data_IF_077813115924
#
_entry.id   IF_077813115924
#
_cell.length_a   1.000
_cell.length_b   1.000
_cell.length_c   1.000
_cell.angle_alpha   90.00
_cell.angle_beta   90.00
_cell.angle_gamma   90.00
#
_symmetry.space_group_name_H-M   'P 1'
#
loop_
_entity.id
_entity.type
_entity.pdbx_description
1 polymer ?
#
# COMPACT_ATOMS: atom_id res chain seq x y z
N UNK A 1 16.31 6.14 -3.35
CA UNK A 1 15.24 5.26 -3.79
C UNK A 1 15.09 3.95 -2.85
N UNK A 2 14.17 3.78 -2.79
CA UNK A 2 14.10 2.77 -1.73
C UNK A 2 13.34 1.35 -3.19
N UNK A 3 14.15 0.51 -2.94
CA UNK A 3 13.88 -0.86 -3.99
C UNK A 3 13.71 -2.36 -3.39
N UNK A 4 12.25 -2.73 -3.52
CA UNK A 4 11.91 -4.14 -2.97
C UNK A 4 12.84 -5.34 -3.77
N UNK A 5 12.68 -6.21 -3.18
CA UNK A 5 13.12 -7.43 -3.86
C UNK A 5 11.62 -7.97 -4.11
N UNK A 6 11.43 -8.79 -4.65
CA UNK A 6 9.96 -9.15 -4.71
C UNK A 6 10.43 -10.42 -5.63
N UNK A 7 9.86 -12.12 -5.21
CA UNK A 7 9.61 -12.76 -6.37
C UNK A 7 8.59 -13.00 -6.58
N UNK A 8 8.94 -13.31 -8.08
CA UNK A 8 7.38 -13.24 -8.66
C UNK A 8 6.58 -14.26 -8.50
N UNK A 9 5.39 -14.50 -8.20
CA UNK A 9 4.57 -15.24 -7.73
C UNK A 9 4.14 -16.46 -8.66
N UNK A 10 4.55 -16.20 -9.90
CA UNK A 10 4.49 -17.25 -11.27
C UNK A 10 5.65 -17.90 -11.79
N UNK A 11 6.51 -17.33 -11.71
CA UNK A 11 8.17 -17.85 -12.08
C UNK A 11 9.12 -18.12 -11.05
N UNK A 12 8.72 -17.67 -10.16
CA UNK A 12 9.82 -17.39 -8.87
C UNK A 12 10.86 -16.64 -8.58
N UNK A 13 11.61 -15.64 -9.82
CA UNK A 13 12.46 -14.88 -10.04
C UNK A 13 12.68 -13.81 -9.57
N UNK A 14 12.98 -13.65 -8.56
CA UNK A 14 13.73 -12.60 -8.17
C UNK A 14 13.47 -11.51 -9.12
N UNK A 15 12.85 -10.12 -8.73
CA UNK A 15 12.93 -8.98 -8.82
C UNK A 15 13.18 -7.64 -8.57
N UNK A 16 13.58 -6.88 -8.84
CA UNK A 16 13.75 -5.68 -8.36
C UNK A 16 12.73 -4.09 -8.70
N UNK A 17 11.74 -4.10 -7.81
CA UNK A 17 10.63 -3.22 -7.95
C UNK A 17 10.89 -1.62 -7.22
N UNK A 18 10.68 -0.95 -7.75
CA UNK A 18 11.24 0.06 -7.51
C UNK A 18 10.37 0.85 -6.33
N UNK A 19 10.48 1.53 -5.53
CA UNK A 19 9.43 2.35 -4.90
C UNK A 19 8.55 3.25 -5.41
N UNK A 20 8.92 4.08 -6.34
CA UNK A 20 7.68 4.90 -7.81
C UNK A 20 8.57 4.68 -8.70
N UNK A 21 7.72 4.43 -9.25
CA UNK A 21 7.81 4.61 -11.19
C UNK A 21 6.35 4.39 -11.94
N UNK A 22 6.82 4.92 -13.14
CA UNK A 22 5.50 5.18 -13.89
C UNK A 22 4.46 3.85 -14.72
N UNK A 23 3.44 3.79 -14.31
CA UNK A 23 3.00 2.50 -14.54
C UNK A 23 2.71 1.42 -13.41
N UNK A 24 3.12 0.17 -13.88
CA UNK A 24 2.83 -1.32 -12.82
C UNK A 24 4.52 -2.07 -13.06
N UNK A 25 4.69 -2.42 -11.91
CA UNK A 25 5.47 -3.52 -11.73
C UNK A 25 5.52 -4.97 -13.30
N UNK A 26 6.18 -5.13 -13.07
CA UNK A 26 5.95 -6.59 -14.21
C UNK A 26 7.21 -7.46 -13.82
N UNK A 27 7.21 -8.54 -13.86
CA UNK A 27 8.57 -9.60 -14.15
C UNK A 27 9.09 -9.19 -15.12
N UNK A 28 10.31 -9.17 -14.93
CA UNK A 28 11.53 -8.93 -16.35
C UNK A 28 11.40 -10.42 -16.67
N UNK A 29 11.27 -11.62 -16.09
CA UNK A 29 10.93 -12.97 -17.15
C UNK A 29 10.07 -13.58 -17.93
N UNK A 30 9.13 -13.75 -16.94
CA UNK A 30 7.86 -13.97 -17.74
C UNK A 30 6.03 -13.08 -17.98
N UNK A 31 6.83 -11.25 -17.22
CA UNK A 31 5.94 -10.47 -17.64
C UNK A 31 4.75 -10.40 -16.82
N UNK A 32 4.16 -11.69 -16.15
CA UNK A 32 3.53 -11.26 -15.44
C UNK A 32 3.33 -10.01 -14.08
N UNK A 33 2.20 -9.37 -13.77
CA UNK A 33 2.37 -8.47 -13.24
C UNK A 33 2.85 -8.63 -11.55
N UNK A 34 3.62 -8.10 -10.96
CA UNK A 34 4.06 -8.01 -9.40
C UNK A 34 3.19 -7.32 -8.57
N UNK A 35 3.28 -8.01 -7.11
CA UNK A 35 2.89 -7.41 -6.16
C UNK A 35 3.86 -5.94 -5.89
N UNK A 36 3.00 -4.54 -5.61
CA UNK A 36 3.46 -3.54 -5.40
C UNK A 36 3.71 -3.22 -3.85
N UNK A 37 4.00 -3.99 -2.94
CA UNK A 37 3.90 -3.23 -1.77
C UNK A 37 5.20 -2.61 -0.98
N UNK A 38 5.78 -1.79 -0.96
CA UNK A 38 6.54 -0.67 -0.49
C UNK A 38 6.08 0.37 0.72
N UNK A 39 7.35 0.92 1.31
CA UNK A 39 7.21 1.77 2.71
C UNK A 39 7.29 3.19 1.63
N UNK A 40 6.74 4.18 2.60
CA UNK A 40 7.07 5.67 2.17
C UNK A 40 6.98 6.37 3.24
N UNK A 41 7.56 7.31 3.73
CA UNK A 41 7.51 8.57 4.53
C UNK A 41 7.67 10.03 4.18
N UNK A 42 7.88 11.26 5.21
CA UNK A 42 7.39 12.38 5.37
C UNK A 42 8.42 12.89 3.74
N UNK A 43 9.24 12.26 3.46
CA UNK A 43 10.12 12.91 2.09
C UNK A 43 9.70 12.50 0.85
N UNK A 44 8.56 11.83 1.08
CA UNK A 44 8.80 10.40 -0.66
C UNK A 44 7.62 10.16 -0.98
N UNK A 45 6.73 10.22 0.32
CA UNK A 45 4.83 9.81 0.15
C UNK A 45 4.68 10.34 -1.30
N UNK A 46 4.93 11.81 -1.88
CA UNK A 46 3.60 12.03 -2.61
C UNK A 46 4.50 11.39 -4.03
N UNK A 47 5.67 11.03 -4.02
CA UNK A 47 6.27 10.50 -5.13
C UNK A 47 5.79 9.10 -5.26
N UNK A 48 5.71 8.66 -4.04
CA UNK A 48 5.58 7.09 -4.16
C UNK A 48 3.68 6.87 -3.94
N UNK A 49 3.18 7.66 -3.60
CA UNK A 49 1.53 7.21 -3.41
C UNK A 49 0.83 8.32 -4.06
N UNK A 50 1.19 9.47 -3.79
CA UNK A 50 -0.07 10.17 -4.22
C UNK A 50 0.07 10.76 -5.89
N UNK A 51 1.52 10.40 -6.27
CA UNK A 51 1.54 10.25 -7.96
C UNK A 51 1.32 8.96 -8.81
N UNK A 52 1.19 8.27 -7.98
CA UNK A 52 0.94 6.27 -8.31
C UNK A 52 -0.21 6.30 -9.43
N UNK A 53 0.06 6.12 -10.76
CA UNK A 53 -0.26 5.88 -12.15
C UNK A 53 -1.45 4.23 -11.62
N UNK A 54 -1.40 3.90 -10.33
CA UNK A 54 -2.31 3.12 -10.09
C UNK A 54 -3.37 3.30 -8.81
N UNK A 55 -4.47 2.61 -8.31
CA UNK A 55 -5.13 3.20 -7.12
C UNK A 55 -4.20 2.54 -6.24
N UNK A 56 -3.86 3.37 -4.97
CA UNK A 56 -3.06 3.37 -3.53
C UNK A 56 -3.42 3.17 -2.36
N UNK A 57 -3.45 1.89 -2.12
CA UNK A 57 -4.24 1.66 -0.59
C UNK A 57 -2.64 2.01 0.33
N UNK A 58 -3.11 3.12 1.57
CA UNK A 58 -2.19 3.25 2.31
C UNK A 58 -2.22 2.98 3.54
N UNK A 59 -1.63 2.38 4.44
CA UNK A 59 -1.25 1.28 5.92
C UNK A 59 -0.65 2.42 6.51
N UNK A 60 -1.52 3.04 7.84
CA UNK A 60 -1.03 3.54 8.36
C UNK A 60 -0.84 3.06 10.24
N UNK A 61 0.53 2.76 10.16
CA UNK A 61 0.48 1.55 11.39
C UNK A 61 1.76 1.90 11.93
N UNK A 62 1.73 0.94 13.14
CA UNK A 62 3.36 1.99 14.36
C UNK A 62 3.90 -0.21 15.08
N UNK A 63 4.89 0.04 15.64
CA UNK A 63 5.52 -1.70 15.95
C UNK A 63 4.71 -1.90 17.60
N UNK A 64 4.26 -0.64 17.99
CA UNK A 64 3.36 -1.16 19.50
C UNK A 64 2.13 -1.38 19.11
N UNK A 65 1.26 -1.15 17.90
CA UNK A 65 -0.25 -1.67 17.58
C UNK A 65 -0.18 -2.78 17.34
N UNK A 66 -1.00 -3.66 18.77
CA UNK A 66 -1.23 -4.86 18.22
C UNK A 66 -2.26 -5.14 17.55
N UNK A 67 -3.61 -4.23 16.70
CA UNK A 67 -3.95 -4.30 15.97
C UNK A 67 -3.79 -4.48 14.14
N UNK A 68 -2.39 -3.74 14.13
CA UNK A 68 -1.96 -3.44 13.06
C UNK A 68 -1.17 -5.00 12.59
N UNK A 69 -0.43 -5.64 13.44
CA UNK A 69 -0.15 -6.88 13.56
C UNK A 69 -1.10 -7.93 12.84
N UNK A 70 -2.34 -7.42 13.16
CA UNK A 70 -3.34 -8.49 12.53
C UNK A 70 -3.91 -8.08 11.10
N UNK A 71 -3.97 -6.38 10.96
CA UNK A 71 -4.68 -6.10 9.59
C UNK A 71 -3.07 -5.86 8.52
N UNK A 72 -2.09 -5.57 8.75
CA UNK A 72 -1.02 -5.08 7.88
C UNK A 72 -0.79 -7.13 7.02
N UNK A 73 -1.20 -8.04 7.18
CA UNK A 73 -0.60 -9.04 6.81
C UNK A 73 -2.35 -9.29 5.56
N UNK A 74 -2.79 -8.86 6.23
CA UNK A 74 -4.49 -9.18 4.81
C UNK A 74 -4.06 -8.06 3.97
N UNK A 75 -3.95 -6.47 4.25
CA UNK A 75 -3.10 -6.17 2.82
C UNK A 75 -2.44 -6.10 2.48
N UNK A 76 -1.06 -6.71 2.78
CA UNK A 76 -0.01 -7.83 1.77
C UNK A 76 -0.78 -8.72 1.26
N UNK A 77 -1.62 -9.35 1.40
CA UNK A 77 -2.46 -10.41 0.87
C UNK A 77 -3.16 -9.60 -0.23
N UNK A 78 -3.70 -8.85 0.11
CA UNK A 78 -5.49 -8.06 -0.81
C UNK A 78 -3.91 -7.28 -1.99
N UNK A 79 -2.61 -6.88 -1.84
CA UNK A 79 -1.98 -6.35 -2.71
C UNK A 79 -0.99 -7.57 -3.41
N UNK A 80 -1.31 -9.17 -3.19
CA UNK A 80 -0.77 -9.71 -3.83
C UNK A 80 -1.45 -10.28 -4.66
N UNK A 81 -3.02 -10.64 -4.37
CA UNK A 81 -4.03 -10.83 -4.77
C UNK A 81 -4.52 -9.72 -6.05
N UNK A 82 -4.17 -8.52 -5.55
CA UNK A 82 -4.44 -7.31 -7.02
C UNK A 82 -2.94 -6.71 -7.27
N UNK A 83 -2.24 -7.92 -7.99
CA UNK A 83 -0.82 -7.28 -8.65
C UNK A 83 -1.36 -6.47 -9.58
N UNK A 84 -0.57 -5.90 -9.64
CA UNK A 84 -0.85 -4.81 -10.91
C UNK A 84 -2.05 -4.21 -11.13
N UNK A 85 -2.90 -3.72 -10.40
CA UNK A 85 -4.04 -3.33 -10.26
C UNK A 85 -3.96 -1.85 -9.14
N UNK A 86 -2.93 -2.88 -7.86
CA UNK A 86 -3.27 -1.62 -6.44
C UNK A 86 -1.13 -1.61 -6.71
N UNK A 87 -1.25 -0.45 -5.87
CA UNK A 87 0.12 -0.51 -4.72
C UNK A 87 -0.23 -0.52 -3.42
N UNK A 88 0.24 -1.19 -2.56
CA UNK A 88 0.58 -1.13 -0.82
C UNK A 88 1.32 -0.34 -0.43
N UNK A 89 0.90 0.55 0.12
CA UNK A 89 1.98 1.80 0.76
C UNK A 89 2.06 1.72 2.27
N UNK A 90 2.75 1.50 3.09
CA UNK A 90 2.77 0.99 4.16
C UNK A 90 3.92 2.58 4.76
N UNK A 91 3.09 3.11 6.03
CA UNK A 91 3.86 4.63 6.30
C UNK A 91 3.68 3.84 8.02
N UNK A 92 4.73 4.12 8.87
CA UNK A 92 5.36 3.84 9.96
C UNK A 92 5.03 5.46 10.65
N UNK A 93 4.00 5.54 11.49
CA UNK A 93 3.53 7.02 12.20
C UNK A 93 4.64 6.86 12.74
N UNK A 94 5.33 6.22 13.56
CA UNK A 94 6.50 6.43 14.56
C UNK A 94 7.52 7.63 13.71
N UNK A 95 8.00 7.13 12.74
CA UNK A 95 8.80 7.74 11.66
C UNK A 95 8.40 9.01 11.28
N UNK A 96 6.49 9.21 10.41
CA UNK A 96 5.73 10.22 9.53
C UNK A 96 5.27 11.06 10.36
N UNK A 97 6.24 12.06 10.85
CA UNK A 97 5.32 12.62 12.04
C UNK A 97 4.36 13.69 11.04
N UNK A 98 4.85 14.65 10.00
CA UNK A 98 4.63 15.12 9.62
C UNK A 98 3.01 14.34 8.50
N UNK A 99 3.86 13.64 7.62
CA UNK A 99 2.42 12.60 7.00
C UNK A 99 1.15 12.68 8.55
N UNK A 100 1.61 12.01 9.41
CA UNK A 100 0.92 12.04 10.71
C UNK A 100 -0.14 13.28 10.97
N UNK A 101 0.34 13.95 10.99
CA UNK A 101 -0.02 15.49 11.02
C UNK A 101 -1.45 15.82 10.04
N UNK A 102 -0.23 16.21 8.70
CA UNK A 102 -1.28 16.30 7.28
C UNK A 102 -2.06 15.26 6.90
N UNK A 103 -2.28 14.20 7.31
CA UNK A 103 -3.66 13.44 7.03
C UNK A 103 -4.57 13.38 8.27
N UNK A 104 -4.08 13.82 9.70
CA UNK A 104 -4.72 13.93 10.73
C UNK A 104 -5.14 12.69 10.85
N UNK A 105 -3.78 11.53 11.43
CA UNK A 105 -3.31 10.27 12.02
C UNK A 105 -3.87 10.47 13.16
N UNK A 106 -5.02 9.68 13.89
CA UNK A 106 -5.21 10.20 15.47
C UNK A 106 -5.17 8.55 16.51
N UNK A 107 -5.33 7.33 15.28
CA UNK A 107 -5.21 5.85 15.88
C UNK A 107 -4.93 5.50 14.82
N UNK A 108 -3.80 4.53 15.25
CA UNK A 108 -3.46 3.22 14.38
C UNK A 108 -4.31 1.94 14.31
N UNK A 109 -4.48 1.00 13.62
CA UNK A 109 -4.47 1.33 12.00
C UNK A 109 -5.31 2.28 11.59
N UNK A 110 -4.93 3.25 10.56
CA UNK A 110 -5.76 4.03 9.52
C UNK A 110 -5.20 3.87 8.05
N UNK A 111 -6.36 3.03 8.03
CA UNK A 111 -6.24 3.33 5.74
C UNK A 111 -7.18 4.32 4.96
N UNK A 112 -6.16 4.20 4.21
CA UNK A 112 -7.16 4.94 3.18
C UNK A 112 -6.37 4.66 1.35
N UNK A 113 -7.53 4.99 0.83
CA UNK A 113 -7.36 4.50 -0.73
C UNK A 113 -7.16 6.16 -1.13
N UNK A 114 -6.02 6.22 -2.22
CA UNK A 114 -5.62 6.88 -3.15
C UNK A 114 -6.00 6.90 -4.72
N UNK A 115 -6.99 7.81 -4.96
CA UNK A 115 -6.96 7.38 -6.92
C UNK A 115 -6.77 8.56 -7.73
N UNK A 116 -5.38 8.62 -8.54
CA UNK A 116 -5.64 9.96 -9.02
C UNK A 116 -5.22 11.33 -8.25
N UNK A 117 -4.42 10.59 -7.16
CA UNK A 117 -3.73 11.91 -6.09
C UNK A 117 -5.16 12.16 -5.31
N UNK A 118 -6.46 11.76 -5.15
CA UNK A 118 -7.31 12.35 -4.47
C UNK A 118 -7.68 10.91 -3.47
N UNK A 119 -8.08 11.38 -1.93
CA UNK A 119 -8.36 10.32 -1.34
C UNK A 119 -9.87 10.36 -1.25
N UNK A 120 -10.18 8.78 -1.87
CA UNK A 120 -11.53 8.42 -2.11
C UNK A 120 -12.21 7.48 -0.92
N UNK A 121 -11.49 6.76 -0.37
CA UNK A 121 -11.64 6.47 1.07
C UNK A 121 -10.89 6.23 2.13
N UNK A 122 -11.27 6.26 3.49
CA UNK A 122 -10.49 6.30 4.92
C UNK A 122 -11.15 4.82 6.04
N UNK A 123 -10.57 4.35 6.21
CA UNK A 123 -11.01 3.55 7.36
C UNK A 123 -10.21 3.61 8.72
N UNK A 124 -11.08 3.78 9.54
CA UNK A 124 -9.92 4.13 11.12
C UNK A 124 -10.43 2.73 11.67
N UNK A 125 -9.11 2.23 12.45
CA UNK A 125 -9.15 1.04 13.35
C UNK A 125 -9.23 -0.43 12.82
N UNK A 126 -8.65 -1.10 13.23
CA UNK A 126 -8.97 -3.01 12.61
C UNK A 126 -10.27 -3.22 12.30
N UNK A 127 -10.33 -3.96 11.24
CA UNK A 127 -11.74 -4.73 10.85
C UNK A 127 -11.25 -6.28 10.53
N UNK A 128 -12.43 -7.21 10.02
CA UNK A 128 -11.56 -8.42 9.73
C UNK A 128 -11.82 -8.43 8.52
N UNK A 129 -10.73 -8.99 7.51
CA UNK A 129 -10.87 -8.95 6.35
C UNK A 129 -11.20 -9.14 5.33
N UNK A 130 -12.85 -9.84 5.08
CA UNK A 130 -14.12 -9.97 4.45
C UNK A 130 -14.32 -8.56 4.42
N UNK A 131 -14.00 -7.51 5.41
CA UNK A 131 -14.73 -6.15 5.65
C UNK A 131 -13.83 -5.26 4.87
N UNK A 132 -12.49 -5.82 5.45
CA UNK A 132 -11.62 -4.87 4.57
C UNK A 132 -11.45 -5.32 3.09
N UNK A 133 -12.27 -6.28 2.31
CA UNK A 133 -11.69 -6.73 0.96
C UNK A 133 -12.78 -5.80 0.45
N UNK A 134 -14.38 -5.76 0.74
CA UNK A 134 -15.45 -4.86 0.28
C UNK A 134 -15.41 -3.63 0.36
N UNK A 135 -14.96 -3.23 1.77
CA UNK A 135 -14.49 -1.82 1.71
C UNK A 135 -13.40 -1.02 0.36
N UNK A 136 -12.27 -1.94 0.36
CA UNK A 136 -11.57 -1.82 -0.48
C UNK A 136 -12.14 -2.02 -2.05
N UNK A 137 -13.06 -2.94 -2.50
CA UNK A 137 -13.94 -3.22 -3.65
C UNK A 137 -14.45 -1.83 -3.92
N UNK A 138 -15.12 -1.41 -2.78
CA UNK A 138 -16.42 -0.48 -2.88
C UNK A 138 -15.15 1.05 -3.19
N UNK A 139 -14.23 1.20 -2.74
CA UNK A 139 -13.59 2.38 -3.03
C UNK A 139 -12.34 2.35 -4.32
N UNK A 140 -12.56 1.20 -5.23
CA UNK A 140 -11.98 1.39 -6.22
C UNK A 140 -13.05 1.31 -7.19
N UNK A 141 -14.34 1.33 -7.64
CA UNK A 141 -15.06 1.74 -8.33
C UNK A 141 -15.51 3.25 -8.36
N UNK A 142 -15.07 3.91 -7.54
CA UNK A 142 -15.44 5.51 -7.71
C UNK A 142 -14.62 6.41 -8.39
#
# INVERSE_FOLDING_TARGET
MNKAIIKCPHCGKSNRVPAAADGRPRCGNCHHDLPWVVEAGDDDFSAIAERAGVPVLVDFWAVWCGPCRMVSPVLDQLAHERAGQIKLVKVDVDHSPQLSARFAIQAVPTLMVIVDGKIVARQAGAAPAPVLRSWLEEALTK
#
